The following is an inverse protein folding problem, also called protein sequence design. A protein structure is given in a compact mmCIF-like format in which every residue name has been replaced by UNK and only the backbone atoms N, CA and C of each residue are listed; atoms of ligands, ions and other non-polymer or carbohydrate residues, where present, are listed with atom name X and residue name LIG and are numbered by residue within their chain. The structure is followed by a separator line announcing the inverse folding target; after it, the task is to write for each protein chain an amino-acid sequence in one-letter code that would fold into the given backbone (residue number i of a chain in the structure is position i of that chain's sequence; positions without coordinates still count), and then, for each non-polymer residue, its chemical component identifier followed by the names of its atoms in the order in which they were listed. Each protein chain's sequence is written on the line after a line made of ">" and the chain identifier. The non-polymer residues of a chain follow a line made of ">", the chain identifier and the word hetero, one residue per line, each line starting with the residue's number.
data_IF_528409509422
#
_entry.id   IF_528409509422
#
_cell.length_a   1.000
_cell.length_b   1.000
_cell.length_c   1.000
_cell.angle_alpha   90.00
_cell.angle_beta   90.00
_cell.angle_gamma   90.00
#
_symmetry.space_group_name_H-M   'P 1'
#
loop_
_entity.id
_entity.type
_entity.pdbx_description
1 polymer ?
#
# COMPACT_ATOMS: atom_id res chain seq x y z
N UNK A 1 -14.32 7.68 22.74
CA UNK A 1 -12.74 7.66 22.98
C UNK A 1 -12.01 6.94 21.97
N UNK A 2 -10.46 7.61 21.66
CA UNK A 2 -9.92 6.87 20.83
C UNK A 2 -9.01 5.72 21.65
N UNK A 3 -8.42 4.86 20.92
CA UNK A 3 -7.96 3.38 21.14
C UNK A 3 -6.44 3.48 21.00
N UNK A 4 -5.24 3.57 21.76
CA UNK A 4 -4.10 4.25 21.06
C UNK A 4 -3.62 2.43 20.63
N UNK A 5 -4.17 1.46 21.13
CA UNK A 5 -3.81 0.20 20.73
C UNK A 5 -4.31 -0.42 19.65
N UNK A 6 -5.45 0.36 19.16
CA UNK A 6 -5.60 -0.01 17.97
C UNK A 6 -5.17 0.97 16.70
N UNK A 7 -4.62 1.58 16.91
CA UNK A 7 -4.25 2.66 15.74
C UNK A 7 -2.66 1.47 15.26
N UNK A 8 -2.67 1.49 13.22
CA UNK A 8 -2.42 0.59 12.86
C UNK A 8 -0.94 0.93 12.78
N UNK A 9 -0.13 0.58 12.49
CA UNK A 9 1.52 0.49 12.70
C UNK A 9 2.27 -0.53 11.75
N UNK A 10 3.05 0.53 10.65
CA UNK A 10 3.92 -0.74 9.89
C UNK A 10 4.48 -1.19 10.13
N UNK A 11 4.26 -2.99 10.04
CA UNK A 11 5.05 -4.35 10.21
C UNK A 11 5.95 -4.69 9.13
N UNK A 12 6.12 -3.88 7.62
CA UNK A 12 6.57 -4.37 7.15
C UNK A 12 8.43 -3.80 7.36
N UNK A 13 9.50 -4.31 5.81
CA UNK A 13 10.89 -3.51 6.11
C UNK A 13 10.98 -3.12 4.89
N UNK A 14 11.00 -1.68 4.93
CA UNK A 14 11.38 -0.82 3.80
C UNK A 14 12.93 -0.85 3.11
N UNK A 15 13.83 -1.61 4.10
CA UNK A 15 15.18 -1.78 3.98
C UNK A 15 14.99 -2.79 3.23
N UNK A 16 14.60 -3.95 3.57
CA UNK A 16 14.34 -5.43 2.49
C UNK A 16 13.67 -5.13 1.05
N UNK A 17 12.58 -4.56 1.11
CA UNK A 17 11.95 -4.12 0.46
C UNK A 17 12.92 -3.24 -1.11
N UNK A 18 13.81 -2.25 -0.54
CA UNK A 18 14.48 -1.27 -1.09
C UNK A 18 15.97 -2.67 -1.72
N UNK A 19 16.44 -3.22 -0.85
CA UNK A 19 17.49 -4.59 -1.30
C UNK A 19 16.77 -5.45 -2.39
N UNK A 20 15.29 -5.80 -2.27
CA UNK A 20 14.84 -6.59 -3.12
C UNK A 20 14.92 -5.89 -4.84
N UNK A 21 14.46 -4.69 -4.14
CA UNK A 21 14.15 -3.94 -6.29
C UNK A 21 15.61 -3.55 -6.53
N UNK A 22 17.01 -3.79 -5.80
CA UNK A 22 18.13 -3.72 -6.25
C UNK A 22 18.65 -4.86 -7.37
N UNK A 23 17.86 -6.01 -6.61
CA UNK A 23 18.02 -7.29 -7.12
C UNK A 23 16.96 -7.12 -8.75
N UNK A 24 15.81 -6.73 -8.36
CA UNK A 24 15.17 -6.88 -9.98
C UNK A 24 15.54 -6.19 -10.64
N UNK A 25 16.42 -4.92 -10.30
CA UNK A 25 17.47 -4.47 -11.60
C UNK A 25 18.48 -5.17 -11.95
N UNK A 26 19.21 -5.92 -11.29
CA UNK A 26 20.49 -7.12 -11.78
C UNK A 26 19.56 -7.62 -12.46
N UNK A 27 18.45 -8.17 -11.97
CA UNK A 27 17.82 -9.48 -12.75
C UNK A 27 17.53 -8.91 -14.06
N UNK A 28 16.96 -7.69 -14.30
CA UNK A 28 16.42 -7.45 -15.84
C UNK A 28 17.97 -7.08 -15.87
N UNK A 29 18.41 -6.18 -16.25
CA UNK A 29 20.23 -6.17 -16.82
C UNK A 29 20.46 -8.11 -17.40
N UNK A 30 20.63 -8.69 -16.99
CA UNK A 30 20.97 -10.21 -17.01
C UNK A 30 20.05 -11.08 -17.90
N UNK A 31 18.63 -10.85 -17.63
CA UNK A 31 17.71 -11.02 -19.27
C UNK A 31 17.70 -10.43 -20.34
N UNK A 32 17.51 -9.18 -20.41
CA UNK A 32 18.42 -8.00 -21.72
C UNK A 32 19.52 -8.92 -22.22
N UNK A 33 20.72 -9.01 -21.23
CA UNK A 33 22.13 -9.20 -21.97
C UNK A 33 21.84 -10.79 -22.18
N UNK A 34 21.18 -11.74 -21.64
CA UNK A 34 21.33 -13.27 -22.29
C UNK A 34 20.30 -12.95 -23.57
N UNK A 35 19.28 -12.65 -23.54
CA UNK A 35 18.47 -12.31 -25.17
C UNK A 35 19.34 -11.70 -25.90
N UNK A 36 20.40 -11.15 -26.17
CA UNK A 36 20.90 -10.13 -26.29
C UNK A 36 21.87 -11.16 -26.97
N UNK A 37 22.95 -11.91 -25.93
CA UNK A 37 23.86 -13.00 -26.13
C UNK A 37 23.39 -13.90 -26.87
N UNK A 38 22.76 -14.52 -26.99
CA UNK A 38 21.53 -15.68 -27.75
C UNK A 38 21.50 -15.23 -29.16
N UNK A 39 20.73 -14.01 -29.62
CA UNK A 39 20.58 -13.41 -30.84
C UNK A 39 22.14 -13.29 -31.40
N UNK A 40 22.84 -12.59 -30.86
CA UNK A 40 24.40 -12.88 -31.38
C UNK A 40 25.28 -13.84 -31.95
N UNK A 41 25.35 -14.71 -30.91
CA UNK A 41 25.95 -15.92 -31.02
C UNK A 41 25.19 -17.13 -32.21
N UNK A 42 24.08 -16.83 -32.69
CA UNK A 42 23.31 -17.37 -33.58
C UNK A 42 23.68 -16.63 -34.55
N UNK A 43 23.86 -15.62 -34.62
CA UNK A 43 23.85 -14.53 -35.78
C UNK A 43 25.57 -14.66 -36.52
N UNK A 44 26.75 -15.15 -35.36
CA UNK A 44 27.56 -15.50 -35.55
C UNK A 44 28.10 -17.00 -36.26
N UNK A 45 26.78 -17.62 -36.11
CA UNK A 45 27.00 -18.71 -37.22
C UNK A 45 26.82 -18.47 -38.62
N UNK A 46 26.46 -17.20 -39.38
CA UNK A 46 26.32 -17.12 -40.42
C UNK A 46 27.68 -17.59 -41.13
N UNK A 47 28.99 -17.04 -40.58
CA UNK A 47 30.06 -17.57 -41.59
C UNK A 47 30.18 -19.03 -41.99
N UNK A 48 30.00 -19.83 -41.23
CA UNK A 48 29.30 -21.67 -41.78
C UNK A 48 28.09 -21.77 -42.61
N UNK A 49 27.32 -21.51 -42.60
CA UNK A 49 26.21 -21.79 -42.87
C UNK A 49 25.76 -21.15 -44.37
N UNK A 50 25.19 -21.99 -44.88
CA UNK A 50 24.82 -21.54 -46.66
C UNK A 50 23.68 -22.46 -47.12
N UNK A 51 22.64 -21.20 -46.90
CA UNK A 51 21.29 -22.07 -47.77
C UNK A 51 20.41 -20.48 -47.70
N UNK A 52 19.45 -20.78 -49.31
CA UNK A 52 18.72 -19.60 -49.73
C UNK A 52 17.92 -19.48 -48.04
N UNK A 53 17.33 -20.09 -47.75
CA UNK A 53 16.93 -19.65 -46.21
C UNK A 53 17.78 -19.18 -45.21
N UNK A 54 18.91 -18.79 -45.40
CA UNK A 54 19.51 -18.23 -44.47
C UNK A 54 19.45 -17.50 -43.21
N UNK A 55 18.62 -16.64 -43.94
CA UNK A 55 18.77 -15.14 -43.25
C UNK A 55 17.26 -15.21 -42.37
N UNK A 56 16.76 -16.03 -42.98
CA UNK A 56 15.38 -15.96 -41.71
C UNK A 56 15.49 -17.29 -40.96
N UNK A 57 16.30 -18.28 -41.04
CA UNK A 57 16.71 -18.92 -39.79
C UNK A 57 17.76 -18.06 -38.95
N UNK A 58 18.93 -16.95 -38.68
CA UNK A 58 19.52 -16.30 -38.37
C UNK A 58 18.17 -15.33 -37.81
N UNK A 59 17.22 -14.73 -38.68
CA UNK A 59 16.45 -14.16 -37.65
C UNK A 59 15.57 -14.39 -36.79
N UNK A 60 15.30 -15.64 -36.78
CA UNK A 60 15.08 -16.34 -36.23
C UNK A 60 14.94 -16.11 -33.93
N UNK A 61 16.01 -15.96 -34.04
CA UNK A 61 16.51 -15.29 -32.56
C UNK A 61 15.61 -13.80 -32.12
N UNK A 62 15.78 -13.45 -33.07
CA UNK A 62 15.33 -11.53 -33.12
C UNK A 62 14.13 -11.71 -32.00
N UNK A 63 13.43 -12.49 -31.87
CA UNK A 63 12.29 -12.24 -31.20
C UNK A 63 12.13 -12.62 -30.05
N UNK A 64 13.74 -12.96 -29.38
CA UNK A 64 13.85 -13.49 -27.93
C UNK A 64 14.72 -12.68 -27.47
N UNK A 65 15.36 -12.16 -28.22
CA UNK A 65 16.49 -10.72 -27.45
C UNK A 65 15.03 -9.19 -27.96
N UNK A 66 14.34 -9.22 -28.29
CA UNK A 66 13.08 -7.97 -28.09
C UNK A 66 12.60 -8.38 -27.28
N UNK A 67 12.25 -9.58 -26.82
CA UNK A 67 11.10 -9.96 -25.49
C UNK A 67 11.95 -10.12 -24.34
N UNK A 68 13.55 -10.26 -24.46
CA UNK A 68 14.34 -9.98 -23.15
C UNK A 68 14.24 -8.68 -22.86
N UNK A 69 14.30 -7.88 -24.33
CA UNK A 69 14.55 -6.90 -23.44
C UNK A 69 13.10 -6.13 -23.18
N UNK A 70 12.04 -6.36 -23.65
CA UNK A 70 10.79 -6.09 -22.82
C UNK A 70 10.80 -6.14 -21.78
N UNK A 71 10.84 -7.42 -21.46
CA UNK A 71 10.64 -8.16 -20.24
C UNK A 71 11.81 -7.10 -19.02
N UNK A 72 12.61 -7.00 -19.17
CA UNK A 72 13.64 -6.37 -18.22
C UNK A 72 13.29 -4.65 -18.25
N UNK A 73 12.53 -3.99 -19.32
CA UNK A 73 11.89 -3.02 -19.16
C UNK A 73 10.30 -3.10 -17.87
N UNK A 74 9.94 -4.03 -18.16
CA UNK A 74 8.92 -4.05 -17.25
C UNK A 74 9.53 -4.52 -15.86
N UNK A 75 10.11 -5.29 -15.84
CA UNK A 75 10.97 -5.50 -14.40
C UNK A 75 11.59 -4.14 -13.46
N UNK A 76 12.20 -3.13 -14.38
CA UNK A 76 12.44 -1.89 -14.55
C UNK A 76 11.33 -1.02 -13.99
N UNK A 77 10.36 -1.01 -14.68
CA UNK A 77 9.07 -0.73 -14.04
C UNK A 77 8.31 -0.89 -13.00
N UNK A 78 8.31 -2.38 -12.43
CA UNK A 78 8.20 -2.67 -11.40
C UNK A 78 9.24 -1.90 -9.96
N UNK A 79 10.62 -2.35 -10.23
CA UNK A 79 11.11 -1.90 -9.32
C UNK A 79 10.73 -0.10 -9.29
N UNK A 80 10.86 0.78 -10.06
CA UNK A 80 10.08 1.92 -10.20
C UNK A 80 9.14 2.06 -8.85
N UNK A 81 8.14 1.59 -9.28
CA UNK A 81 6.60 1.42 -8.21
C UNK A 81 6.66 1.03 -7.05
N UNK A 82 7.70 0.10 -7.04
CA UNK A 82 7.88 -0.04 -5.75
C UNK A 82 8.85 0.51 -4.72
N UNK A 83 10.18 1.52 -5.53
CA UNK A 83 10.74 2.55 -4.59
C UNK A 83 9.99 3.65 -4.80
N UNK A 84 8.96 4.18 -5.11
CA UNK A 84 8.02 5.01 -5.29
C UNK A 84 6.78 4.85 -3.85
N UNK A 85 6.51 3.65 -3.96
CA UNK A 85 5.59 2.90 -2.49
C UNK A 85 6.50 2.83 -1.59
N UNK A 86 7.99 2.72 -1.53
CA UNK A 86 8.81 2.78 -0.05
C UNK A 86 8.67 4.36 0.15
N UNK A 87 9.06 5.11 -0.97
CA UNK A 87 9.46 6.80 -0.48
C UNK A 87 7.99 7.39 0.20
N UNK A 88 7.05 7.23 -0.33
CA UNK A 88 5.57 7.52 -0.03
C UNK A 88 5.62 6.80 1.55
N UNK A 89 5.27 5.60 1.57
CA UNK A 89 4.92 4.90 2.77
C UNK A 89 6.08 5.10 4.10
N UNK A 90 7.18 5.18 4.09
CA UNK A 90 7.80 5.83 5.29
C UNK A 90 7.67 6.57 6.05
N UNK A 91 7.21 7.92 5.53
CA UNK A 91 7.23 9.31 6.13
C UNK A 91 5.04 8.95 6.68
N UNK A 92 4.49 8.29 6.10
CA UNK A 92 3.43 7.98 6.49
C UNK A 92 3.62 6.94 7.71
N UNK A 93 4.33 5.94 7.73
CA UNK A 93 4.48 5.11 8.90
C UNK A 93 5.13 5.65 10.03
N UNK A 94 6.32 6.56 9.50
CA UNK A 94 6.70 7.43 10.84
C UNK A 94 5.47 8.33 11.77
N UNK A 95 4.32 9.35 10.87
CA UNK A 95 3.09 9.60 11.44
C UNK A 95 2.53 8.97 12.72
N UNK A 96 1.97 7.63 11.61
CA UNK A 96 1.27 6.51 12.30
C UNK A 96 2.00 6.41 13.84
N UNK A 97 3.07 6.21 14.03
CA UNK A 97 4.22 5.60 15.17
C UNK A 97 3.61 6.80 15.84
N UNK A 98 4.08 8.13 15.20
CA UNK A 98 3.71 9.41 16.34
C UNK A 98 2.50 9.74 16.91
N UNK A 99 0.92 8.88 16.29
CA UNK A 99 -0.42 9.63 16.79
C UNK A 99 -0.19 8.81 17.44
N UNK A 100 0.38 7.70 17.52
CA UNK A 100 -0.12 6.47 18.32
C UNK A 100 0.17 6.94 20.12
N UNK A 101 1.54 7.41 19.63
CA UNK A 101 2.44 8.23 21.47
C UNK A 101 1.21 9.54 21.60
N UNK A 102 0.58 10.23 20.84
CA UNK A 102 0.28 11.62 20.75
C UNK A 102 -1.41 10.92 21.56
N UNK A 103 -1.84 9.96 21.26
CA UNK A 103 -3.33 9.27 21.60
C UNK A 103 -3.00 8.43 22.73
N UNK A 104 -1.89 7.88 22.89
CA UNK A 104 -1.38 7.59 23.98
C UNK A 104 -1.30 8.63 25.38
N UNK A 105 -0.19 9.69 25.08
CA UNK A 105 -0.49 10.75 26.08
C UNK A 105 -1.93 11.40 25.83
N UNK A 106 -2.37 11.38 25.25
CA UNK A 106 -4.09 12.33 25.33
C UNK A 106 -4.90 11.18 26.10
N UNK A 107 -4.75 9.83 25.94
CA UNK A 107 -5.53 8.88 26.93
C UNK A 107 -4.95 9.28 28.44
N UNK A 108 -3.72 9.28 28.56
CA UNK A 108 -3.38 9.08 29.77
C UNK A 108 -3.82 10.39 30.77
N UNK A 109 -3.40 11.51 29.84
CA UNK A 109 -3.90 12.73 30.20
C UNK A 109 -5.31 13.35 30.55
N UNK A 110 -6.13 12.68 30.48
CA UNK A 110 -7.76 12.60 30.62
C UNK A 110 -8.29 11.27 31.23
N UNK A 111 -7.50 10.44 31.83
CA UNK A 111 -8.13 9.19 32.53
C UNK A 111 -8.48 9.10 33.61
N UNK A 112 -8.36 10.90 34.92
CA UNK A 112 -8.75 10.67 35.84
C UNK A 112 -9.75 12.12 36.29
N UNK A 113 -9.85 12.51 34.45
CA UNK A 113 -10.78 13.68 34.28
C UNK A 113 -11.85 13.31 33.93
N UNK A 114 -13.17 13.13 34.55
CA UNK A 114 -14.43 12.30 33.84
C UNK A 114 -15.11 13.62 33.63
N UNK A 115 -14.42 14.73 33.68
CA UNK A 115 -15.18 15.87 32.66
C UNK A 115 -14.89 16.20 31.70
N UNK A 116 -13.85 15.72 31.20
CA UNK A 116 -13.23 16.08 30.16
C UNK A 116 -13.53 16.40 28.69
N UNK A 117 -14.60 15.74 28.63
CA UNK A 117 -15.95 15.66 27.48
C UNK A 117 -16.85 16.92 27.14
N UNK A 118 -16.35 17.90 28.57
CA UNK A 118 -17.40 19.31 28.47
C UNK A 118 -16.09 20.32 28.10
N UNK A 119 -14.46 19.57 27.94
CA UNK A 119 -13.69 20.53 27.46
C UNK A 119 -13.44 20.53 26.37
N UNK A 120 -13.88 21.59 25.69
CA UNK A 120 -13.85 21.77 24.51
C UNK A 120 -12.31 21.81 23.80
N UNK A 121 -11.28 22.47 24.22
CA UNK A 121 -10.12 22.16 23.91
C UNK A 121 -9.36 20.39 23.71
N UNK A 122 -9.80 19.87 24.92
CA UNK A 122 -9.55 18.23 24.95
C UNK A 122 -10.66 17.61 23.89
N UNK A 123 -11.42 17.80 23.55
CA UNK A 123 -12.46 17.17 22.70
C UNK A 123 -11.50 17.68 21.07
N UNK A 124 -11.60 18.96 20.73
CA UNK A 124 -11.06 19.24 19.17
C UNK A 124 -9.64 18.46 19.51
N UNK A 125 -8.89 18.37 20.50
CA UNK A 125 -7.86 17.73 20.86
C UNK A 125 -7.47 15.79 20.23
N UNK A 126 -8.51 15.42 20.81
CA UNK A 126 -8.96 14.21 20.93
C UNK A 126 -9.41 14.06 19.10
N UNK A 127 -10.69 14.68 18.67
CA UNK A 127 -10.65 14.51 17.46
C UNK A 127 -9.45 14.77 16.18
N UNK A 128 -8.86 15.66 16.22
CA UNK A 128 -7.57 16.25 15.89
C UNK A 128 -6.99 14.86 15.78
N UNK A 129 -6.53 14.03 16.96
CA UNK A 129 -5.53 12.63 16.42
C UNK A 129 -6.63 11.59 16.26
N UNK A 130 -7.50 11.74 16.13
CA UNK A 130 -8.57 10.55 15.44
C UNK A 130 -8.34 10.99 13.99
N UNK A 131 -8.97 12.36 13.79
CA UNK A 131 -9.06 12.47 12.13
C UNK A 131 -7.44 12.31 11.12
N UNK A 132 -6.19 12.32 12.49
CA UNK A 132 -5.31 12.29 11.75
C UNK A 132 -4.52 11.09 11.80
N UNK A 133 -5.04 10.32 12.28
CA UNK A 133 -4.82 9.04 12.28
C UNK A 133 -5.97 8.52 10.95
N UNK A 134 -6.64 8.49 11.28
CA UNK A 134 -7.60 8.51 9.46
C UNK A 134 -6.98 8.58 8.36
N UNK A 135 -6.72 9.78 8.37
CA UNK A 135 -6.11 10.59 7.17
C UNK A 135 -5.03 9.34 6.91
N UNK A 136 -4.15 9.63 7.75
CA UNK A 136 -2.89 8.66 7.10
C UNK A 136 -3.15 7.10 7.13
N UNK A 137 -3.95 6.78 7.97
CA UNK A 137 -4.37 5.49 7.00
C UNK A 137 -4.82 5.40 5.70
N UNK A 138 -5.64 6.08 5.08
CA UNK A 138 -6.20 6.51 4.16
C UNK A 138 -4.85 6.45 3.21
N UNK A 139 -4.31 7.41 3.75
CA UNK A 139 -2.76 7.69 2.31
C UNK A 139 -1.92 6.53 2.25
N UNK A 140 -1.91 5.89 3.20
CA UNK A 140 -1.22 4.66 2.88
C UNK A 140 -1.60 3.65 2.08
N UNK A 141 -3.51 3.30 2.51
CA UNK A 141 -4.18 2.46 1.05
C UNK A 141 -4.21 3.24 -0.07
N UNK A 142 -3.53 4.72 -0.40
CA UNK A 142 -3.91 5.37 -1.41
C UNK A 142 -2.21 4.06 -2.63
N UNK A 143 -1.46 5.02 -1.03
CA UNK A 143 -0.04 4.24 -2.01
C UNK A 143 0.09 3.03 -2.42
N UNK A 144 -0.42 1.86 -1.32
CA UNK A 144 -0.69 0.65 -2.07
C UNK A 144 -1.60 0.41 -3.03
N UNK A 145 -2.72 1.13 -3.64
CA UNK A 145 -3.30 1.16 -4.66
C UNK A 145 -2.30 1.76 -5.66
N UNK A 146 -1.90 2.54 -5.85
CA UNK A 146 -1.14 3.26 -6.50
C UNK A 146 0.10 2.42 -6.91
N UNK A 147 0.58 2.09 -6.15
CA UNK A 147 1.76 0.33 -6.41
C UNK A 147 1.46 -0.26 -6.97
N UNK A 148 0.47 -0.94 -6.84
CA UNK A 148 -0.48 -2.13 -7.12
C UNK A 148 -1.01 -1.94 -8.45
N UNK A 149 -1.09 -0.80 -8.91
CA UNK A 149 -2.11 0.12 -10.45
C UNK A 149 -0.89 -0.25 -11.27
N UNK A 150 0.57 0.33 -10.96
CA UNK A 150 1.16 0.57 -11.77
C UNK A 150 2.23 -0.89 -11.84
N UNK A 151 2.14 -1.80 -11.11
CA UNK A 151 2.40 -3.11 -11.21
C UNK A 151 1.32 -3.89 -12.45
N UNK A 152 0.03 -4.19 -12.06
CA UNK A 152 -0.96 -4.50 -12.75
C UNK A 152 -0.95 -4.03 -14.48
N UNK A 153 -1.30 -2.99 -14.82
CA UNK A 153 -0.93 -2.03 -15.78
C UNK A 153 0.40 -2.43 -17.06
N UNK A 154 1.14 -3.47 -16.12
CA UNK A 154 2.26 -3.87 -17.31
C UNK A 154 1.61 -5.40 -18.12
N UNK A 155 0.63 -5.92 -17.20
CA UNK A 155 0.21 -7.03 -17.71
C UNK A 155 -1.87 -6.78 -18.00
N UNK A 156 -2.40 -6.00 -18.21
CA UNK A 156 -3.85 -5.91 -18.15
C UNK A 156 -4.65 -6.01 -16.90
N UNK A 157 -3.95 -6.28 -15.91
CA UNK A 157 -4.47 -6.69 -14.32
C UNK A 157 -5.13 -5.81 -13.80
N UNK A 158 -5.85 -5.97 -12.80
CA UNK A 158 -7.08 -5.73 -12.09
C UNK A 158 -6.22 -4.02 -11.74
N UNK A 159 -7.04 -3.07 -11.59
CA UNK A 159 -7.16 -1.84 -11.50
C UNK A 159 -7.99 -1.29 -10.12
N UNK A 160 -7.31 -0.82 -9.16
CA UNK A 160 -7.98 -0.98 -7.68
C UNK A 160 -8.04 0.43 -7.65
N UNK A 161 -9.47 0.22 -6.81
CA UNK A 161 -10.01 1.79 -6.27
C UNK A 161 -10.45 1.64 -4.87
N UNK A 162 -10.37 2.83 -4.10
CA UNK A 162 -11.27 2.64 -2.51
C UNK A 162 -12.26 2.29 -3.35
N UNK A 163 -13.02 1.35 -1.79
CA UNK A 163 -13.76 0.92 -1.43
C UNK A 163 -14.99 1.60 -1.21
N UNK A 164 -16.12 1.22 -1.94
CA UNK A 164 -17.00 2.86 -1.53
C UNK A 164 -18.34 2.10 -1.16
N UNK A 165 -17.94 1.08 -0.42
CA UNK A 165 -18.94 0.04 0.39
C UNK A 165 -19.50 -1.10 -0.80
N UNK A 166 -19.85 -1.34 -1.81
CA UNK A 166 -20.10 -2.27 -2.57
C UNK A 166 -19.25 -3.32 -2.74
N UNK A 167 -18.12 -3.40 -1.80
CA UNK A 167 -17.23 -4.34 -1.94
C UNK A 167 -16.77 -5.34 -3.30
N UNK A 168 -16.36 -4.52 -4.24
CA UNK A 168 -16.22 -5.21 -5.46
C UNK A 168 -14.83 -5.36 -6.00
N UNK A 169 -14.39 -6.96 -6.17
CA UNK A 169 -12.98 -7.93 -6.31
C UNK A 169 -11.77 -6.51 -6.83
N UNK A 170 -12.43 -5.14 -7.12
CA UNK A 170 -11.02 -4.77 -7.89
C UNK A 170 -10.92 -3.42 -6.43
N UNK A 171 -11.43 -3.48 -5.25
CA UNK A 171 -11.77 -2.21 -4.56
C UNK A 171 -10.82 -2.62 -3.05
N UNK A 172 -10.22 -1.51 -2.86
CA UNK A 172 -8.67 -2.18 -1.67
C UNK A 172 -8.87 -1.07 -0.65
N UNK A 173 -9.07 -1.06 0.35
CA UNK A 173 -9.10 0.16 0.91
C UNK A 173 -9.92 1.25 1.11
N UNK A 174 -10.17 2.01 1.88
CA UNK A 174 -11.08 3.60 1.97
C UNK A 174 -10.65 4.65 1.56
N UNK A 175 -11.38 5.54 1.34
CA UNK A 175 -10.76 6.79 1.17
C UNK A 175 -11.00 7.82 2.17
N UNK A 176 -9.40 8.83 2.43
CA UNK A 176 -10.41 9.75 3.51
C UNK A 176 -11.53 10.35 3.79
N UNK A 177 -12.09 10.86 2.93
CA UNK A 177 -13.70 11.16 3.02
C UNK A 177 -14.43 10.18 3.09
N UNK A 178 -14.57 8.67 2.89
CA UNK A 178 -15.38 7.48 3.46
C UNK A 178 -15.19 7.40 5.01
N UNK A 179 -13.86 7.73 5.46
CA UNK A 179 -13.97 7.25 6.77
C UNK A 179 -14.07 8.13 8.07
N UNK A 180 -14.03 10.14 7.43
CA UNK A 180 -14.07 11.32 8.23
C UNK A 180 -15.34 11.05 9.22
N UNK A 181 -16.25 10.36 8.73
CA UNK A 181 -18.07 10.08 10.09
C UNK A 181 -18.34 8.72 9.96
N UNK A 182 -16.88 7.73 9.80
CA UNK A 182 -17.39 6.35 9.80
C UNK A 182 -16.81 5.68 11.70
N UNK A 183 -17.47 5.12 12.46
CA UNK A 183 -16.66 4.40 13.13
C UNK A 183 -15.62 3.35 12.57
N UNK A 184 -14.43 3.65 13.18
CA UNK A 184 -12.93 3.37 13.16
C UNK A 184 -12.68 2.71 14.14
N UNK A 185 -11.55 1.49 14.08
CA UNK A 185 -11.24 0.79 15.31
C UNK A 185 -10.46 1.59 16.37
N UNK A 186 -9.67 2.84 15.66
CA UNK A 186 -9.30 3.68 16.81
C UNK A 186 -9.81 4.68 17.46
N UNK A 187 -10.83 4.91 17.23
CA UNK A 187 -11.77 5.88 17.86
C UNK A 187 -12.96 6.27 17.08
N UNK A 188 -14.47 6.62 17.49
CA UNK A 188 -15.44 7.43 16.76
C UNK A 188 -14.79 9.27 17.28
N UNK A 189 -15.37 9.85 16.33
CA UNK A 189 -15.27 11.12 16.94
C UNK A 189 -16.52 11.67 17.66
N UNK A 190 -16.17 12.17 18.80
CA UNK A 190 -16.74 12.74 19.88
C UNK A 190 -17.19 14.29 19.61
N UNK A 191 -18.44 14.61 20.07
CA UNK A 191 -19.34 15.85 20.11
C UNK A 191 -18.93 16.05 20.98
N UNK A 192 -18.96 17.99 21.07
CA UNK A 192 -18.86 18.28 22.91
C UNK A 192 -20.47 18.40 23.01
N UNK A 193 -20.44 18.09 24.62
CA UNK A 193 -21.94 16.93 24.86
C UNK A 193 -22.79 18.20 25.00
N UNK A 194 -23.91 18.47 23.75
CA UNK A 194 -24.88 18.68 24.17
C UNK A 194 -26.23 18.44 23.60
N UNK A 195 -27.32 19.08 24.03
CA UNK A 195 -28.66 18.68 24.72
C UNK A 195 -29.42 17.27 23.32
N UNK A 196 -29.72 16.10 24.07
CA UNK A 196 -30.01 14.86 23.61
C UNK A 196 -31.23 15.08 22.19
N UNK A 197 -31.40 16.31 21.90
CA UNK A 197 -32.35 16.46 20.46
C UNK A 197 -31.19 16.81 19.04
N UNK A 198 -30.16 17.12 19.00
CA UNK A 198 -29.16 17.16 17.76
C UNK A 198 -29.03 15.88 17.03
N UNK A 199 -29.49 14.37 17.40
CA UNK A 199 -28.97 13.17 16.36
C UNK A 199 -29.81 12.92 15.44
N UNK A 200 -28.94 13.48 14.06
CA UNK A 200 -29.59 12.93 12.69
C UNK A 200 -27.94 12.67 12.07
N UNK A 201 -27.33 11.87 12.24
CA UNK A 201 -26.51 11.46 10.97
C UNK A 201 -26.27 9.67 10.92
N UNK A 202 -26.38 9.29 9.99
CA UNK A 202 -25.89 8.15 9.53
C UNK A 202 -24.45 7.86 9.55
N UNK A 203 -24.35 7.00 10.43
CA UNK A 203 -22.56 6.80 10.92
C UNK A 203 -22.35 5.10 9.44
N UNK A 204 -21.60 5.50 8.77
CA UNK A 204 -21.75 4.07 7.82
C UNK A 204 -20.44 3.22 8.82
N UNK A 205 -21.20 1.87 9.41
CA UNK A 205 -20.51 1.02 10.08
C UNK A 205 -19.85 0.13 8.99
N UNK A 206 -18.36 -0.12 8.99
CA UNK A 206 -17.43 -0.76 8.21
C UNK A 206 -16.58 -1.96 8.79
N UNK A 207 -17.21 -3.10 7.95
CA UNK A 207 -17.25 -4.34 8.98
C UNK A 207 -15.54 -4.81 8.80
N UNK A 208 -14.77 -4.29 10.13
CA UNK A 208 -13.04 -4.36 10.28
C UNK A 208 -12.83 -5.98 10.86
N UNK A 209 -13.83 -6.67 11.12
CA UNK A 209 -13.68 -8.10 12.02
C UNK A 209 -13.01 -8.82 10.74
N UNK A 210 -11.78 -9.29 10.62
CA UNK A 210 -11.35 -10.35 9.75
C UNK A 210 -10.51 -9.22 8.17
N UNK A 211 -10.13 -8.29 8.47
CA UNK A 211 -9.59 -7.31 7.43
C UNK A 211 -7.47 -7.03 7.57
N UNK A 212 -7.05 -8.71 8.10
CA UNK A 212 -5.97 -8.40 7.63
C UNK A 212 -5.44 -7.84 6.54
N UNK A 213 -4.90 -6.90 6.80
CA UNK A 213 -4.37 -6.04 5.69
C UNK A 213 -2.97 -6.02 5.68
N UNK A 214 -2.25 -7.20 4.94
CA UNK A 214 -0.65 -7.12 4.85
C UNK A 214 -0.26 -5.72 4.94
N UNK A 215 0.73 -5.29 5.57
CA UNK A 215 1.31 -4.28 6.07
C UNK A 215 1.11 -3.54 7.04
N UNK A 216 -0.14 -3.00 7.59
CA UNK A 216 0.25 -2.30 8.40
C UNK A 216 -0.80 -2.79 9.70
N UNK A 217 -1.05 -4.12 9.59
CA UNK A 217 -1.89 -4.94 10.49
C UNK A 217 -0.95 -6.14 10.81
N UNK A 218 0.38 -6.14 11.64
CA UNK A 218 1.15 -6.83 11.72
C UNK A 218 0.62 -8.33 11.90
N UNK A 219 0.46 -9.49 11.32
CA UNK A 219 0.18 -10.92 12.14
C UNK A 219 -0.47 -10.80 13.51
N UNK A 220 -1.79 -10.78 13.69
CA UNK A 220 -2.72 -10.56 14.70
C UNK A 220 -2.94 -12.15 14.63
N UNK A 221 -2.24 -13.32 14.76
CA UNK A 221 -2.55 -14.62 15.02
C UNK A 221 -3.18 -14.41 16.17
N UNK A 222 -4.65 -15.03 16.18
CA UNK A 222 -5.18 -15.00 17.36
C UNK A 222 -4.62 -15.99 18.26
N UNK A 223 -3.77 -15.45 19.11
CA UNK A 223 -3.84 -16.28 20.81
C UNK A 223 -5.25 -15.78 21.37
N UNK A 224 -6.44 -16.51 21.49
CA UNK A 224 -7.60 -16.95 21.96
C UNK A 224 -8.13 -17.67 22.18
N UNK A 225 -7.01 -19.14 21.87
CA UNK A 225 -8.13 -20.54 22.08
C UNK A 225 -9.29 -20.52 22.79
N UNK A 226 -10.65 -21.07 21.75
CA UNK A 226 -10.70 -21.88 22.51
C UNK A 226 -12.28 -21.92 21.07
#
# INVERSE_FOLDING_TARGET
>A
MISPSAVPQFTGDLGSLETAVTGLGKDAGAIRKTGSDVHTQFQGLSAYYTAPEAEQLFASTKPVQDRADQFGDDLEKVGSALTAYAGEVKPIADRLKQLKLDAQAFVDSVKDDEDWKYDGDKIEKHNGIQSDITAAVAAFWAAERACANKITALFGGTQFVANDGSNKDNMYGYSADDLKNAKVPWGTPEEESHHWYEVGHWVKSFVWDGLIVDGIWGTIKGLGTL
#
